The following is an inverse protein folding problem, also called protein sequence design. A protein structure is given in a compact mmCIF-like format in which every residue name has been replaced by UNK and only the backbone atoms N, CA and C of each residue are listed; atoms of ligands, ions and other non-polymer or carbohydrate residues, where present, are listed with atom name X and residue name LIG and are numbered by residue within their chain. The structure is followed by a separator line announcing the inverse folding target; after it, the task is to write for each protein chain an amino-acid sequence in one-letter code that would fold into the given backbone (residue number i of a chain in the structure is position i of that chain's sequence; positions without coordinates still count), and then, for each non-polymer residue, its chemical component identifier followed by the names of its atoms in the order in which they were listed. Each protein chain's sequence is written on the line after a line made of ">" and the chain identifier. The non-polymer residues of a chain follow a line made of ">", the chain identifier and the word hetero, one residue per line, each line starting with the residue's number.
data_IF_991926327951
#
_entry.id   IF_991926327951
#
_cell.length_a   1.000
_cell.length_b   1.000
_cell.length_c   1.000
_cell.angle_alpha   90.00
_cell.angle_beta   90.00
_cell.angle_gamma   90.00
#
_symmetry.space_group_name_H-M   'P 1'
#
loop_
_entity.id
_entity.type
_entity.pdbx_description
1 polymer ?
#
# COMPACT_ATOMS: atom_id res chain seq x y z
N UNK A 1 3.17 -34.83 -12.40
CA UNK A 1 2.68 -33.81 -10.94
C UNK A 1 0.80 -33.91 -10.82
N UNK A 2 0.42 -34.86 -9.75
CA UNK A 2 -0.50 -34.39 -9.84
C UNK A 2 -1.61 -33.68 -9.61
N UNK A 3 -2.62 -32.98 -10.30
CA UNK A 3 -3.63 -31.91 -9.95
C UNK A 3 -3.72 -31.85 -8.25
N UNK A 4 -3.78 -32.30 -7.72
CA UNK A 4 -3.70 -32.35 -6.27
C UNK A 4 -2.15 -31.77 -5.42
N UNK A 5 -1.22 -32.13 -6.30
CA UNK A 5 0.18 -31.59 -5.81
C UNK A 5 0.46 -30.42 -6.24
N UNK A 6 0.24 -30.01 -7.29
CA UNK A 6 0.07 -28.26 -8.28
C UNK A 6 -1.07 -27.29 -7.18
N UNK A 7 -2.17 -28.19 -6.75
CA UNK A 7 -2.35 -27.57 -5.92
C UNK A 7 -2.29 -27.28 -4.50
N UNK A 8 -1.88 -28.06 -3.94
CA UNK A 8 -0.77 -27.90 -2.72
C UNK A 8 0.50 -26.94 -2.82
N UNK A 9 1.63 -26.90 -3.79
CA UNK A 9 2.25 -25.98 -4.03
C UNK A 9 1.89 -24.73 -3.76
N UNK A 10 0.58 -24.15 -5.23
CA UNK A 10 0.08 -23.30 -4.92
C UNK A 10 -0.10 -22.62 -3.99
N UNK A 11 -1.10 -23.05 -3.10
CA UNK A 11 -1.62 -23.19 -1.45
C UNK A 11 0.04 -22.47 -1.11
N UNK A 12 0.80 -23.40 -0.99
CA UNK A 12 2.10 -23.26 -0.03
C UNK A 12 2.73 -21.55 -0.53
N UNK A 13 3.15 -21.48 -1.92
CA UNK A 13 3.46 -20.82 -2.20
C UNK A 13 2.63 -19.29 -1.75
N UNK A 14 1.31 -19.02 -1.92
CA UNK A 14 0.52 -18.29 -1.22
C UNK A 14 0.61 -17.92 -0.08
N UNK A 15 0.81 -18.78 0.64
CA UNK A 15 0.41 -18.57 2.49
C UNK A 15 1.83 -17.95 2.84
N UNK A 16 3.38 -18.38 1.83
CA UNK A 16 4.22 -17.94 2.49
C UNK A 16 4.33 -16.13 1.97
N UNK A 17 3.87 -15.97 0.66
CA UNK A 17 3.68 -14.08 0.38
C UNK A 17 2.96 -13.71 1.47
N UNK A 18 1.82 -14.08 1.66
CA UNK A 18 0.85 -13.82 2.98
C UNK A 18 2.38 -13.11 3.92
N UNK A 19 2.44 -14.43 4.44
CA UNK A 19 3.39 -14.37 5.75
C UNK A 19 4.19 -12.81 5.08
N UNK A 20 4.89 -13.21 4.32
CA UNK A 20 6.24 -11.86 3.90
C UNK A 20 5.64 -10.52 3.98
N UNK A 21 4.20 -10.54 3.46
CA UNK A 21 3.32 -9.00 3.50
C UNK A 21 3.29 -8.30 4.83
N UNK A 22 2.33 -9.74 5.42
CA UNK A 22 2.17 -9.12 6.73
C UNK A 22 3.53 -8.80 8.10
N UNK A 23 4.71 -9.45 7.38
CA UNK A 23 5.82 -9.06 8.39
C UNK A 23 6.80 -7.87 8.15
N UNK A 24 6.52 -7.45 6.84
CA UNK A 24 6.55 -6.13 6.10
C UNK A 24 5.98 -5.31 6.50
N UNK A 25 4.32 -5.49 6.25
CA UNK A 25 3.65 -3.74 6.97
C UNK A 25 4.27 -3.97 8.72
N UNK A 26 3.87 -5.18 9.09
CA UNK A 26 4.58 -5.04 10.63
C UNK A 26 5.61 -4.47 11.27
N UNK A 27 7.10 -4.66 10.09
CA UNK A 27 8.47 -4.11 9.73
C UNK A 27 8.27 -2.76 9.75
N UNK A 28 7.59 -2.31 8.87
CA UNK A 28 6.80 -0.66 8.74
C UNK A 28 6.61 0.19 9.93
N UNK A 29 5.40 -0.59 10.47
CA UNK A 29 4.57 -0.35 11.63
C UNK A 29 5.24 0.31 12.70
N UNK A 30 6.25 -0.62 12.71
CA UNK A 30 7.63 -0.57 13.69
C UNK A 30 8.40 0.35 13.51
N UNK A 31 8.89 0.39 12.37
CA UNK A 31 9.63 1.92 12.63
C UNK A 31 9.35 3.12 12.32
N UNK A 32 7.67 3.24 11.73
CA UNK A 32 7.15 4.59 11.98
C UNK A 32 6.68 4.83 13.65
N UNK A 33 6.52 3.96 14.40
CA UNK A 33 6.34 3.45 16.16
C UNK A 33 7.74 4.15 16.63
N UNK A 34 9.04 3.95 16.23
CA UNK A 34 10.16 3.83 16.74
C UNK A 34 11.06 5.63 16.27
N UNK A 35 10.83 5.94 15.11
CA UNK A 35 10.76 7.00 14.21
C UNK A 35 9.66 8.54 15.20
N UNK A 36 8.55 8.26 15.73
CA UNK A 36 7.42 8.97 16.23
C UNK A 36 8.02 9.08 18.09
N UNK A 37 8.36 8.07 18.12
CA UNK A 37 8.50 8.23 19.71
C UNK A 37 10.06 8.91 20.17
N UNK A 38 11.07 8.34 18.91
CA UNK A 38 12.20 8.75 19.22
C UNK A 38 12.21 10.48 18.52
N UNK A 39 11.62 11.12 17.98
CA UNK A 39 11.27 12.55 17.25
C UNK A 39 10.54 13.43 18.90
N UNK A 40 9.57 12.35 19.43
CA UNK A 40 9.34 13.38 20.99
C UNK A 40 10.27 13.26 21.69
N UNK A 41 11.28 12.01 22.12
CA UNK A 41 11.99 12.29 23.04
C UNK A 41 13.28 13.43 22.36
N UNK A 42 13.55 13.47 21.13
CA UNK A 42 14.65 14.39 20.81
C UNK A 42 14.00 16.34 20.78
N UNK A 43 12.63 16.74 20.70
CA UNK A 43 12.03 17.42 20.52
C UNK A 43 11.75 18.17 21.96
N UNK A 44 11.60 16.91 22.77
CA UNK A 44 11.61 17.53 24.66
C UNK A 44 12.85 17.72 25.19
N UNK A 45 14.05 17.25 24.72
CA UNK A 45 15.12 17.31 25.06
C UNK A 45 15.61 19.50 25.20
N UNK A 46 15.33 19.95 24.54
CA UNK A 46 15.46 21.80 24.42
C UNK A 46 14.56 22.32 25.53
N UNK A 47 13.70 21.75 25.09
CA UNK A 47 12.09 22.46 26.01
C UNK A 47 12.59 22.12 27.54
N UNK A 48 12.79 20.95 28.16
CA UNK A 48 13.27 20.49 29.18
C UNK A 48 14.45 21.26 29.68
N UNK A 49 15.16 21.41 28.90
CA UNK A 49 17.33 22.22 29.45
C UNK A 49 16.13 23.62 29.48
N UNK A 50 15.43 24.77 28.58
CA UNK A 50 15.03 25.75 28.62
C UNK A 50 14.34 26.30 30.12
N UNK A 51 13.51 25.02 29.97
CA UNK A 51 12.36 24.89 31.97
C UNK A 51 12.91 25.06 32.89
N UNK A 52 14.63 24.05 32.93
CA UNK A 52 15.47 23.88 33.69
C UNK A 52 16.94 24.70 34.20
N UNK A 53 16.64 25.78 32.98
CA UNK A 53 17.87 26.64 32.99
C UNK A 53 19.08 26.20 33.17
N UNK A 54 18.70 25.22 32.19
CA UNK A 54 20.50 24.42 32.29
C UNK A 54 20.87 24.99 30.64
N UNK A 55 22.32 25.23 30.65
CA UNK A 55 22.71 25.20 29.39
C UNK A 55 22.61 24.91 28.13
N UNK A 56 22.53 25.97 27.06
CA UNK A 56 21.99 24.85 25.66
C UNK A 56 23.22 23.83 25.53
N UNK A 57 24.17 23.83 25.89
CA UNK A 57 25.45 23.19 25.33
C UNK A 57 25.46 21.65 25.98
N UNK A 58 24.66 21.60 27.18
CA UNK A 58 24.66 20.75 28.00
C UNK A 58 23.94 19.76 27.58
N UNK A 59 24.71 18.35 26.98
CA UNK A 59 24.01 17.42 25.79
C UNK A 59 23.64 17.67 24.78
N UNK A 60 24.32 18.66 23.89
CA UNK A 60 24.18 18.88 22.75
C UNK A 60 24.90 17.90 22.14
N UNK A 61 25.52 16.88 22.23
CA UNK A 61 26.16 15.94 21.68
C UNK A 61 25.02 14.19 22.09
N UNK A 62 24.49 14.77 22.88
CA UNK A 62 23.55 13.92 23.25
C UNK A 62 22.11 14.02 21.56
N UNK A 63 21.83 15.36 21.82
CA UNK A 63 21.05 15.01 20.70
C UNK A 63 22.01 14.98 19.65
N UNK A 64 22.49 15.53 18.64
CA UNK A 64 23.64 14.96 17.94
C UNK A 64 22.85 13.99 17.33
N UNK A 65 23.79 13.02 18.43
CA UNK A 65 23.26 11.09 18.55
C UNK A 65 22.08 10.87 17.95
N UNK A 66 21.23 11.26 18.84
CA UNK A 66 19.70 10.90 18.79
C UNK A 66 19.34 11.10 17.46
N UNK A 67 19.49 12.53 16.78
CA UNK A 67 18.75 12.79 15.28
C UNK A 67 19.87 12.22 13.97
N UNK A 68 21.15 11.69 15.02
CA UNK A 68 21.63 11.21 13.53
C UNK A 68 21.14 9.21 13.54
N UNK A 69 20.69 8.71 14.34
CA UNK A 69 19.83 7.84 15.32
C UNK A 69 18.70 7.55 14.40
N UNK A 70 17.97 8.73 14.65
CA UNK A 70 16.44 8.79 13.66
C UNK A 70 16.58 8.86 12.17
N UNK A 71 17.97 9.64 11.92
CA UNK A 71 18.27 9.87 10.06
C UNK A 71 18.51 8.07 9.96
N UNK A 72 18.65 7.17 10.58
CA UNK A 72 18.94 5.72 10.05
C UNK A 72 17.86 5.10 9.62
N UNK A 73 17.20 5.25 10.74
CA UNK A 73 15.45 5.01 11.54
C UNK A 73 14.62 5.09 9.98
N UNK A 74 15.01 6.62 9.59
CA UNK A 74 13.60 7.23 8.52
C UNK A 74 14.78 6.09 7.18
N UNK A 75 15.84 6.41 6.56
CA UNK A 75 16.61 5.55 5.49
C UNK A 75 16.15 4.09 5.72
N UNK A 76 16.06 3.80 6.93
CA UNK A 76 15.60 1.88 7.04
C UNK A 76 13.90 1.65 6.36
N UNK A 77 13.34 2.90 6.99
CA UNK A 77 11.73 3.37 6.47
C UNK A 77 12.01 3.45 5.30
N UNK A 78 12.99 4.11 4.37
CA UNK A 78 12.49 4.33 3.09
C UNK A 78 12.83 3.51 2.30
N UNK A 79 14.08 2.27 2.90
CA UNK A 79 14.48 0.97 1.98
C UNK A 79 13.38 -0.05 2.07
N UNK A 80 12.41 -0.07 3.68
CA UNK A 80 11.62 -1.04 3.67
C UNK A 80 10.54 -0.82 2.33
N UNK A 81 9.94 0.88 2.61
CA UNK A 81 8.64 0.57 1.42
C UNK A 81 9.17 0.73 0.11
N UNK A 82 10.41 1.13 -0.24
CA UNK A 82 10.92 0.34 -1.53
C UNK A 82 11.24 -0.67 -2.03
N UNK A 83 11.43 -1.53 -0.88
CA UNK A 83 11.76 -2.84 -0.47
C UNK A 83 9.87 -3.82 -1.27
N UNK A 84 9.06 -2.99 -0.72
CA UNK A 84 7.54 -3.61 -0.64
C UNK A 84 7.19 -3.08 -2.02
N UNK A 85 7.02 -2.04 -2.59
CA UNK A 85 7.06 -1.74 -3.95
C UNK A 85 7.64 -2.54 -5.07
N UNK A 86 8.72 -3.27 -4.75
CA UNK A 86 9.65 -4.19 -6.00
C UNK A 86 8.66 -5.28 -5.51
N UNK A 87 8.12 -5.70 -4.10
CA UNK A 87 7.62 -7.27 -4.33
C UNK A 87 6.33 -7.30 -4.41
N UNK A 88 5.70 -5.91 -4.87
CA UNK A 88 4.43 -5.79 -5.17
C UNK A 88 4.67 -5.76 -6.38
N UNK A 89 5.26 -5.05 -7.27
CA UNK A 89 5.98 -5.14 -8.65
C UNK A 89 6.04 -6.36 -9.33
N UNK A 90 7.11 -7.00 -8.64
CA UNK A 90 6.83 -8.19 -8.65
C UNK A 90 5.62 -9.53 -8.22
N UNK A 91 5.26 -9.24 -7.84
CA UNK A 91 3.58 -10.13 -7.82
C UNK A 91 2.90 -10.01 -8.95
N UNK A 92 2.59 -8.85 -9.20
CA UNK A 92 2.05 -7.61 -10.74
C UNK A 92 2.19 -8.87 -12.12
N UNK A 93 3.94 -8.89 -11.47
CA UNK A 93 4.66 -9.27 -13.10
C UNK A 93 4.40 -10.73 -13.01
N UNK A 94 4.43 -11.21 -11.95
CA UNK A 94 4.08 -13.13 -12.40
C UNK A 94 2.53 -13.26 -12.32
N UNK A 95 1.57 -12.54 -11.87
CA UNK A 95 0.69 -12.61 -12.22
C UNK A 95 -0.17 -13.64 -10.85
N UNK A 96 0.25 -13.33 -9.54
CA UNK A 96 -0.14 -13.84 -8.34
C UNK A 96 -1.15 -13.05 -8.04
N UNK A 97 -2.36 -13.61 -7.51
CA UNK A 97 -3.51 -12.86 -7.21
C UNK A 97 -3.43 -11.71 -5.88
N UNK A 98 -3.79 -10.52 -6.40
CA UNK A 98 -3.64 -9.44 -5.34
C UNK A 98 -4.24 -10.23 -3.88
N UNK A 99 -3.47 -10.20 -3.11
CA UNK A 99 -3.35 -10.04 -1.15
C UNK A 99 -3.24 -8.76 -1.16
N UNK A 100 -4.83 -8.13 -0.52
CA UNK A 100 -4.97 -6.58 -0.24
C UNK A 100 -4.08 -5.85 0.15
N UNK A 101 -3.05 -5.83 -0.30
CA UNK A 101 -1.91 -4.62 -0.80
C UNK A 101 -2.12 -3.30 -1.16
N UNK A 102 -1.62 -2.38 0.19
CA UNK A 102 -1.69 -0.95 -0.12
C UNK A 102 -2.30 0.35 -0.77
N UNK A 103 -2.42 -0.31 -1.90
CA UNK A 103 -2.77 1.03 -3.37
C UNK A 103 -4.45 0.63 -3.67
N UNK A 104 -4.88 1.40 -4.04
CA UNK A 104 -6.14 1.82 -4.44
C UNK A 104 -6.07 2.10 -6.03
N UNK A 105 -5.29 2.08 -6.06
CA UNK A 105 -5.08 2.26 -7.93
C UNK A 105 -5.84 0.37 -8.63
N UNK A 106 -7.05 1.27 -9.28
CA UNK A 106 -8.15 0.52 -10.05
C UNK A 106 -7.33 -0.09 -10.85
N UNK A 107 -7.12 -1.74 -10.99
CA UNK A 107 -6.53 -2.49 -11.90
C UNK A 107 -7.89 -2.46 -13.45
N UNK A 108 -7.40 -1.92 -14.79
CA UNK A 108 -8.35 -1.69 -15.47
C UNK A 108 -8.67 -2.66 -16.05
N UNK A 109 -8.55 -4.38 -15.63
CA UNK A 109 -8.79 -5.53 -15.91
C UNK A 109 -10.46 -5.39 -15.41
N UNK A 110 -10.82 -4.74 -14.36
CA UNK A 110 -12.07 -4.92 -13.59
C UNK A 110 -13.44 -3.83 -14.09
N UNK A 111 -12.26 -2.47 -14.68
CA UNK A 111 -13.56 -1.73 -15.75
C UNK A 111 -14.07 -1.72 -16.55
N UNK A 112 -14.21 -2.84 -17.18
CA UNK A 112 -14.64 -3.18 -18.61
C UNK A 112 -15.42 -4.31 -18.61
N UNK A 113 -15.84 -4.53 -17.40
CA UNK A 113 -16.65 -5.87 -17.42
C UNK A 113 -18.34 -4.74 -16.78
N UNK A 114 -18.43 -3.87 -16.82
CA UNK A 114 -19.95 -3.12 -16.36
C UNK A 114 -20.07 -2.25 -17.18
N UNK A 115 -19.65 -2.23 -18.17
CA UNK A 115 -20.49 -2.12 -19.67
C UNK A 115 -21.31 -2.78 -20.21
N UNK A 116 -21.96 -3.69 -19.99
CA UNK A 116 -23.28 -4.35 -20.46
C UNK A 116 -24.33 -3.35 -21.12
N UNK A 117 -24.33 -2.97 -22.34
CA UNK A 117 -25.32 -2.01 -23.41
C UNK A 117 -26.64 -2.65 -23.02
N UNK A 118 -26.98 -1.21 -22.27
CA UNK A 118 -28.48 -1.22 -21.70
C UNK A 118 -29.23 -1.44 -23.38
N UNK A 119 -30.45 -2.28 -23.61
CA UNK A 119 -31.86 -2.05 -24.73
C UNK A 119 -31.55 -1.57 -25.74
N UNK A 120 -31.09 -2.23 -26.61
CA UNK A 120 -31.29 -1.79 -27.85
C UNK A 120 -33.02 -1.62 -28.54
N UNK A 121 -33.45 -0.84 -28.53
CA UNK A 121 -34.99 -0.23 -28.90
C UNK A 121 -35.43 -0.94 -29.93
N UNK A 122 -36.86 -1.42 -29.78
CA UNK A 122 -37.69 -2.33 -30.62
C UNK A 122 -38.35 -1.38 -31.07
N UNK A 123 -38.70 -1.41 -32.33
CA UNK A 123 -40.00 -1.37 -33.34
C UNK A 123 -40.44 0.17 -32.98
N UNK A 124 -40.48 0.98 -33.99
CA UNK A 124 -39.94 1.01 -35.59
C UNK A 124 -41.26 -0.01 -36.19
N UNK A 125 -42.27 -0.52 -36.01
CA UNK A 125 -43.18 -1.16 -36.57
C UNK A 125 -44.82 -0.67 -36.54
N UNK A 126 -45.18 0.76 -36.74
CA UNK A 126 -46.65 1.27 -37.12
C UNK A 126 -46.51 2.40 -38.18
N UNK A 127 -45.61 2.76 -39.12
CA UNK A 127 -45.71 3.77 -40.10
C UNK A 127 -45.69 3.80 -41.77
N UNK A 128 -46.65 2.39 -42.03
CA UNK A 128 -47.05 1.82 -43.13
C UNK A 128 -48.48 1.29 -43.74
N UNK A 129 -49.50 2.19 -43.42
CA UNK A 129 -50.23 1.70 -43.89
C UNK A 129 -51.15 2.98 -44.64
N UNK A 130 -50.84 3.78 -45.33
CA UNK A 130 -51.25 4.51 -46.81
C UNK A 130 -52.77 5.00 -46.56
N UNK A 131 -52.65 6.24 -47.12
CA UNK A 131 -53.84 6.96 -47.49
C UNK A 131 -54.18 6.42 -48.76
N UNK A 132 -55.64 5.79 -49.01
CA UNK A 132 -55.68 7.49 -49.49
C UNK A 132 -57.28 7.83 -49.28
N UNK A 133 -57.81 9.39 -49.42
CA UNK A 133 -59.28 9.84 -50.22
C UNK A 133 -60.09 10.92 -49.67
N UNK A 134 -59.86 11.77 -50.53
CA UNK A 134 -61.09 12.88 -51.06
C UNK A 134 -61.60 13.96 -49.71
#
# INVERSE_FOLDING_TARGET
>A
MSFMELRKDQIQRRQAAEEIFASLEAFEQDLGRTLASGSQLVGQLPLVRAKANISPVIGQEAIDRFVTALGHINKAMSAAVEGHHQLEHTRRVMRLPELAGGDKDIIPALAHVSAAPAASAREDELSRAEHPAR
#
